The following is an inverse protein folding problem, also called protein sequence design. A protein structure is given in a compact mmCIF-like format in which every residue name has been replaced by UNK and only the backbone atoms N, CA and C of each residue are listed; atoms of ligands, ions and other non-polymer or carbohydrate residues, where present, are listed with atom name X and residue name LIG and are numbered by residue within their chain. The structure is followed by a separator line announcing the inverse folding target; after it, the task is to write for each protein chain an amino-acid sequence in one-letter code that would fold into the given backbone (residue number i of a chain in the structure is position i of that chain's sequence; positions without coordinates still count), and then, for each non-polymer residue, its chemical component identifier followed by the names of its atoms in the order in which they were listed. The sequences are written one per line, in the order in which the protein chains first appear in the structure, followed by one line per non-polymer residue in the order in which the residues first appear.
data_IF_766218260797
#
_entry.id   IF_766218260797
#
_cell.length_a   1.000
_cell.length_b   1.000
_cell.length_c   1.000
_cell.angle_alpha   90.00
_cell.angle_beta   90.00
_cell.angle_gamma   90.00
#
_symmetry.space_group_name_H-M   'P 1'
#
loop_
_entity.id
_entity.type
_entity.pdbx_description
1 polymer ?
#
# COMPACT_ATOMS: atom_id res chain seq x y z
N UNK A 1 -16.31 16.41 -6.09
CA UNK A 1 -16.07 16.51 -4.83
C UNK A 1 -15.00 15.58 -3.97
N UNK A 2 -14.09 15.57 -3.79
CA UNK A 2 -12.67 15.05 -3.96
C UNK A 2 -12.89 14.60 -2.21
N UNK A 3 -13.18 15.35 -1.37
CA UNK A 3 -13.16 14.57 0.44
C UNK A 3 -14.49 13.68 0.47
N UNK A 4 -13.93 12.18 0.50
CA UNK A 4 -14.25 11.09 1.31
C UNK A 4 -13.35 10.67 1.77
N UNK A 5 -13.34 9.94 2.78
CA UNK A 5 -12.24 9.64 4.22
C UNK A 5 -11.10 8.75 3.39
N UNK A 6 -11.51 7.80 2.51
CA UNK A 6 -10.58 6.67 1.37
C UNK A 6 -9.93 7.25 1.05
N UNK A 7 -9.81 9.18 0.10
CA UNK A 7 -8.43 9.50 -0.55
C UNK A 7 -7.59 9.44 0.84
N UNK A 8 -7.92 10.00 1.79
CA UNK A 8 -7.16 10.68 3.07
C UNK A 8 -6.38 8.89 3.46
N UNK A 9 -7.21 8.21 3.14
CA UNK A 9 -6.45 6.78 3.62
C UNK A 9 -5.29 5.93 2.13
N UNK A 10 -5.95 6.51 1.05
CA UNK A 10 -5.01 5.91 -0.08
C UNK A 10 -3.59 7.08 0.30
N UNK A 11 -4.08 8.35 -0.05
CA UNK A 11 -3.01 9.03 0.42
C UNK A 11 -1.83 8.99 1.47
N UNK A 12 -2.46 8.48 2.82
CA UNK A 12 -1.68 7.66 3.88
C UNK A 12 -0.98 6.90 3.74
N UNK A 13 -1.46 6.04 2.63
CA UNK A 13 -0.46 4.85 2.52
C UNK A 13 0.66 5.40 1.25
N UNK A 14 0.15 5.96 0.58
CA UNK A 14 1.65 6.32 -0.51
C UNK A 14 2.46 7.01 0.03
N UNK A 15 2.48 7.99 1.33
CA UNK A 15 3.36 9.00 1.65
C UNK A 15 4.15 7.70 2.67
N UNK A 16 3.52 6.61 3.26
CA UNK A 16 4.06 5.70 4.11
C UNK A 16 4.77 4.49 3.39
N UNK A 17 5.04 4.23 2.50
CA UNK A 17 5.55 3.43 1.19
C UNK A 17 6.53 4.16 0.88
N UNK A 18 6.72 5.47 0.19
CA UNK A 18 7.70 6.08 0.00
C UNK A 18 8.22 6.56 0.89
N UNK A 19 8.12 6.89 2.43
CA UNK A 19 9.09 7.00 3.56
C UNK A 19 9.95 5.57 3.81
N UNK A 20 8.99 4.99 4.24
CA UNK A 20 9.69 3.07 3.86
C UNK A 20 10.65 2.97 2.92
N UNK A 21 10.26 3.32 1.60
CA UNK A 21 11.60 3.11 0.77
C UNK A 21 13.05 3.82 1.14
N UNK A 22 13.00 4.84 1.54
CA UNK A 22 14.36 6.23 1.53
C UNK A 22 14.67 5.95 2.92
N UNK A 23 13.85 6.50 4.15
CA UNK A 23 14.59 6.29 5.21
C UNK A 23 14.16 4.95 6.16
N UNK A 24 14.22 4.25 5.99
CA UNK A 24 14.17 2.75 7.15
C UNK A 24 14.81 1.93 6.30
N UNK A 25 16.03 0.78 6.86
CA UNK A 25 16.14 -0.05 6.54
C UNK A 25 15.71 -1.34 6.52
N UNK A 26 15.35 -2.18 5.85
CA UNK A 26 14.21 -3.41 5.72
C UNK A 26 14.95 -4.62 6.26
N UNK A 27 16.23 -4.85 5.89
CA UNK A 27 17.20 -6.20 6.43
C UNK A 27 18.17 -5.26 6.81
N UNK A 28 18.68 -5.91 8.18
CA UNK A 28 20.24 -5.91 8.42
C UNK A 28 20.88 -7.41 8.96
N UNK A 29 22.21 -7.14 8.84
CA UNK A 29 23.14 -7.61 9.52
C UNK A 29 24.63 -6.81 10.37
N UNK A 30 24.98 -8.05 11.17
CA UNK A 30 25.89 -7.35 12.15
C UNK A 30 26.78 -6.23 11.93
N UNK A 31 27.09 -6.12 10.57
CA UNK A 31 27.76 -4.78 9.90
C UNK A 31 27.39 -4.04 9.14
N UNK A 32 26.25 -4.62 8.09
CA UNK A 32 25.68 -3.58 7.41
C UNK A 32 23.41 -3.74 7.46
N UNK A 33 23.20 -2.12 7.16
CA UNK A 33 22.31 -2.25 7.07
C UNK A 33 21.05 -1.94 5.38
N UNK A 34 20.75 -2.85 5.46
CA UNK A 34 20.10 -2.70 3.66
C UNK A 34 18.90 -2.12 3.49
N UNK A 35 19.14 -0.42 2.99
CA UNK A 35 17.97 0.06 2.67
C UNK A 35 16.95 -0.78 1.59
N UNK A 36 15.92 -0.38 1.00
CA UNK A 36 15.33 -0.57 -0.21
C UNK A 36 15.57 -0.08 -1.81
N UNK A 37 15.88 1.01 -1.36
CA UNK A 37 17.05 2.13 -2.40
C UNK A 37 18.00 1.27 -3.17
N UNK A 38 19.19 0.64 -2.93
CA UNK A 38 19.81 0.58 -3.66
C UNK A 38 20.10 -0.92 -3.31
N UNK A 39 19.66 -1.92 -2.98
CA UNK A 39 19.71 -3.57 -2.73
C UNK A 39 18.61 -4.15 -3.42
N UNK A 40 17.65 -3.57 -3.50
CA UNK A 40 15.86 -4.49 -3.89
C UNK A 40 15.43 -3.90 -5.02
N UNK A 41 16.07 -3.71 -6.14
CA UNK A 41 15.11 -2.99 -7.18
C UNK A 41 13.86 -3.46 -7.58
N UNK A 42 13.48 -4.80 -7.35
CA UNK A 42 11.70 -5.33 -7.87
C UNK A 42 11.56 -5.30 -6.69
N UNK A 43 11.67 -5.35 -5.03
CA UNK A 43 11.36 -4.45 -4.24
C UNK A 43 10.72 -3.64 -3.94
N UNK A 44 11.48 -2.21 -4.47
CA UNK A 44 11.21 -0.96 -4.43
C UNK A 44 10.35 -0.91 -5.79
N UNK A 45 10.62 -1.43 -6.77
CA UNK A 45 9.26 -1.45 -7.82
C UNK A 45 8.14 -1.69 -7.47
N UNK A 46 7.66 -2.78 -6.23
CA UNK A 46 6.68 -2.94 -6.28
C UNK A 46 6.13 -1.80 -5.87
N UNK A 47 6.68 -1.41 -5.03
CA UNK A 47 6.17 -0.74 -3.23
C UNK A 47 5.98 0.76 -4.01
N UNK A 48 6.97 1.28 -4.91
CA UNK A 48 6.47 2.36 -5.87
C UNK A 48 5.55 2.09 -6.69
N UNK A 49 5.01 1.16 -7.16
CA UNK A 49 3.66 1.01 -8.08
C UNK A 49 2.46 0.74 -7.32
N UNK A 50 2.68 0.24 -5.81
CA UNK A 50 1.67 0.34 -4.68
C UNK A 50 1.45 1.84 -4.38
N UNK A 51 1.99 2.99 -4.34
CA UNK A 51 2.03 3.82 -4.41
C UNK A 51 1.72 4.90 -4.99
N UNK A 52 2.32 4.57 -6.67
CA UNK A 52 1.66 5.46 -7.61
C UNK A 52 -0.40 4.42 -7.96
N UNK A 53 -0.43 3.36 -7.76
CA UNK A 53 -1.51 2.87 -7.92
C UNK A 53 -2.42 3.62 -7.07
N UNK A 54 -2.08 4.11 -5.59
CA UNK A 54 -3.13 4.06 -4.49
C UNK A 54 -3.24 5.83 -4.76
N UNK A 55 -2.33 6.59 -5.45
CA UNK A 55 -2.47 8.02 -5.97
C UNK A 55 -3.77 8.02 -6.93
N UNK A 56 -3.01 7.17 -7.74
CA UNK A 56 -4.11 7.02 -9.22
C UNK A 56 -5.51 6.60 -8.57
N UNK A 57 -6.04 5.66 -7.52
CA UNK A 57 -6.93 5.25 -7.12
C UNK A 57 -7.78 6.42 -6.56
N UNK A 58 -7.15 8.04 -5.75
CA UNK A 58 -8.20 9.12 -5.38
C UNK A 58 -8.53 9.69 -6.70
N UNK A 59 -7.75 9.64 -8.21
CA UNK A 59 -8.51 10.44 -8.82
C UNK A 59 -10.01 9.77 -9.65
N UNK A 60 -10.15 8.59 -8.87
CA UNK A 60 -10.89 7.37 -9.54
C UNK A 60 -12.20 7.28 -8.57
N UNK A 61 -12.24 8.77 -8.12
CA UNK A 61 -13.28 8.60 -7.18
C UNK A 61 -15.21 8.60 -8.03
N UNK A 62 -15.03 8.32 -9.13
CA UNK A 62 -16.45 8.69 -9.79
C UNK A 62 -16.52 7.49 -10.11
N UNK A 63 -16.19 6.44 -10.35
CA UNK A 63 -16.33 5.13 -10.32
C UNK A 63 -15.14 4.14 -9.22
N UNK A 64 -16.92 3.88 -8.17
CA UNK A 64 -16.65 3.36 -6.83
C UNK A 64 -15.61 1.65 -7.41
N UNK A 65 -16.65 0.73 -8.28
CA UNK A 65 -16.05 -0.04 -8.37
C UNK A 65 -14.41 -0.53 -8.84
N UNK A 66 -14.09 0.79 -9.54
CA UNK A 66 -12.63 0.80 -10.59
C UNK A 66 -12.16 0.92 -9.50
N UNK A 67 -11.77 1.94 -8.55
CA UNK A 67 -11.23 2.31 -7.24
C UNK A 67 -11.33 1.39 -6.15
N UNK A 68 -12.16 0.21 -5.92
CA UNK A 68 -12.10 -0.32 -5.13
C UNK A 68 -10.94 -1.70 -5.65
N UNK A 69 -10.89 -1.86 -7.13
CA UNK A 69 -10.48 -2.76 -7.52
C UNK A 69 -8.43 -2.61 -7.86
N UNK A 70 -8.33 -1.08 -8.26
CA UNK A 70 -7.00 -0.20 -8.06
C UNK A 70 -6.33 -0.50 -6.64
N UNK A 71 -7.52 -0.19 -5.66
CA UNK A 71 -6.88 -0.03 -4.16
C UNK A 71 -6.56 -2.02 -3.91
N UNK A 72 -7.31 -2.78 -4.17
CA UNK A 72 -6.79 -4.46 -3.94
C UNK A 72 -5.31 -4.52 -5.14
N UNK A 73 -5.66 -3.94 -5.84
CA UNK A 73 -4.59 -4.01 -6.84
C UNK A 73 -2.96 -3.74 -5.81
N UNK A 74 -3.36 -2.32 -5.37
CA UNK A 74 -2.41 -1.63 -4.86
C UNK A 74 -1.90 -3.16 -3.31
N UNK A 75 -2.67 -3.05 -2.61
CA UNK A 75 -2.52 -3.72 -1.58
C UNK A 75 -2.05 -5.35 -1.79
N UNK A 76 -2.28 -5.84 -3.09
CA UNK A 76 -1.46 -7.17 -3.19
C UNK A 76 -0.47 -6.75 -3.75
N UNK A 77 0.16 -5.66 -4.08
CA UNK A 77 1.35 -5.24 -4.82
C UNK A 77 2.27 -4.69 -3.38
N UNK A 78 2.20 -4.48 -2.14
CA UNK A 78 2.27 -4.31 -0.91
C UNK A 78 2.75 -6.16 -0.35
N UNK A 79 1.66 -6.56 -0.37
CA UNK A 79 2.47 -8.13 -0.15
C UNK A 79 3.03 -8.89 -0.61
N UNK A 80 3.07 -8.54 -2.16
CA UNK A 80 4.37 -8.84 -3.17
C UNK A 80 5.55 -8.63 -3.00
N UNK A 81 5.58 -7.23 -2.29
CA UNK A 81 7.33 -6.68 -1.84
C UNK A 81 7.08 -7.17 -0.43
N UNK A 82 6.47 -7.53 0.55
CA UNK A 82 6.97 -8.45 1.20
C UNK A 82 7.22 -9.75 1.42
N UNK A 83 6.34 -10.60 0.49
CA UNK A 83 6.93 -11.90 0.26
C UNK A 83 8.24 -12.16 -0.43
N UNK A 84 8.60 -10.81 -1.14
CA UNK A 84 10.24 -10.90 -2.04
C UNK A 84 11.12 -10.77 -1.21
N UNK A 85 10.66 -10.10 -0.20
CA UNK A 85 11.94 -9.78 1.40
C UNK A 85 11.91 -10.99 2.01
N UNK A 86 11.02 -11.82 2.51
CA UNK A 86 10.97 -13.34 3.15
C UNK A 86 11.38 -14.24 2.64
N UNK A 87 10.82 -14.62 1.61
CA UNK A 87 11.53 -15.64 0.64
C UNK A 87 12.72 -15.38 -0.24
N UNK A 88 12.89 -14.46 -0.87
CA UNK A 88 13.63 -14.22 -1.74
C UNK A 88 15.46 -13.57 -0.76
N UNK A 89 15.22 -12.88 0.26
CA UNK A 89 16.49 -12.19 1.00
C UNK A 89 16.67 -12.77 2.81
N UNK A 90 15.37 -13.31 3.31
CA UNK A 90 15.64 -13.11 4.58
C UNK A 90 16.44 -14.46 5.13
N UNK A 91 16.77 -15.35 4.42
CA UNK A 91 17.26 -16.83 4.40
C UNK A 91 19.01 -16.43 5.56
N UNK A 92 19.29 -15.29 5.74
CA UNK A 92 20.45 -15.00 6.02
C UNK A 92 20.88 -13.84 6.43
N UNK A 93 19.50 -12.99 6.93
CA UNK A 93 19.60 -11.56 7.12
C UNK A 93 18.69 -11.22 8.14
N UNK A 94 19.01 -10.25 8.95
CA UNK A 94 17.85 -10.15 10.22
C UNK A 94 16.95 -9.08 9.85
N UNK A 95 15.52 -8.84 10.24
CA UNK A 95 14.59 -8.17 10.04
C UNK A 95 14.55 -7.26 10.40
N UNK A 96 14.92 -5.89 9.53
CA UNK A 96 15.20 -4.28 10.07
C UNK A 96 13.53 -3.50 10.08
N UNK A 97 13.39 -2.49 10.87
CA UNK A 97 12.47 -1.68 11.18
C UNK A 97 11.45 -1.49 10.07
N UNK A 98 12.14 -1.40 8.97
CA UNK A 98 11.04 -0.99 7.60
C UNK A 98 10.67 -2.12 7.18
N UNK A 99 10.77 -3.81 7.49
CA UNK A 99 9.82 -4.39 7.56
C UNK A 99 8.90 -4.55 8.12
N UNK A 100 8.99 -4.23 9.84
CA UNK A 100 7.42 -3.64 10.18
C UNK A 100 7.13 -2.47 10.14
N UNK A 101 7.19 -2.00 9.94
CA UNK A 101 6.36 -0.63 9.24
C UNK A 101 5.77 -1.01 8.12
N UNK A 102 5.78 -2.29 7.22
CA UNK A 102 5.20 -2.07 6.14
C UNK A 102 3.56 -2.50 6.96
N UNK A 103 3.41 -2.62 7.63
CA UNK A 103 2.20 -2.98 8.04
C UNK A 103 1.14 -1.23 8.04
N UNK A 104 1.79 -0.23 8.36
CA UNK A 104 1.21 0.74 7.83
C UNK A 104 0.55 0.94 6.41
N UNK A 105 1.47 0.90 5.40
CA UNK A 105 0.58 1.35 4.60
C UNK A 105 -0.47 0.10 4.27
N UNK A 106 -0.15 -1.28 4.38
CA UNK A 106 -0.96 -2.47 4.39
C UNK A 106 -2.35 -1.95 5.03
N UNK A 107 -2.33 -1.82 6.44
CA UNK A 107 -3.63 -1.17 7.27
C UNK A 107 -4.24 -0.13 6.45
N UNK A 108 -3.64 0.86 6.13
CA UNK A 108 -4.45 2.47 5.80
C UNK A 108 -4.91 1.44 4.25
N UNK A 109 -4.75 0.64 2.98
CA UNK A 109 -5.23 0.61 2.31
C UNK A 109 -5.96 -0.26 2.63
N UNK A 110 -6.62 -1.34 3.87
CA UNK A 110 -7.53 -2.28 4.36
C UNK A 110 -8.55 -1.41 4.55
N UNK A 111 -8.50 -0.06 5.24
CA UNK A 111 -8.89 0.89 5.63
C UNK A 111 -10.11 1.83 4.81
N UNK A 112 -8.98 1.87 3.74
CA UNK A 112 -9.70 2.76 2.03
C UNK A 112 -10.45 1.99 1.44
N UNK A 113 -10.17 0.53 1.49
CA UNK A 113 -11.12 -0.57 0.85
C UNK A 113 -12.46 -0.42 1.52
N UNK A 114 -12.70 -0.12 3.40
CA UNK A 114 -13.52 -0.67 3.77
C UNK A 114 -14.71 0.85 3.34
N UNK A 115 -13.99 2.09 3.58
CA UNK A 115 -14.91 3.09 3.26
C UNK A 115 -15.24 2.88 1.81
N UNK A 116 -14.33 2.57 0.85
CA UNK A 116 -14.54 2.71 -0.87
C UNK A 116 -16.34 1.36 -0.62
N UNK A 117 -15.98 0.45 0.28
CA UNK A 117 -17.06 -0.62 0.01
C UNK A 117 -18.91 -0.03 0.80
N UNK A 118 -17.98 0.35 2.24
CA UNK A 118 -19.27 1.21 2.82
C UNK A 118 -19.78 2.50 1.72
N UNK A 119 -19.20 3.07 1.27
CA UNK A 119 -19.74 3.95 -0.09
C UNK A 119 -20.67 3.40 -0.98
N UNK A 120 -19.68 1.99 -1.48
CA UNK A 120 -21.08 1.75 -2.54
C UNK A 120 -22.32 0.88 -2.05
N UNK A 121 -22.21 0.70 -0.84
CA UNK A 121 -23.40 -0.15 -0.33
C UNK A 121 -24.42 1.11 0.40
N UNK A 122 -23.94 2.05 0.04
CA UNK A 122 -25.44 3.37 0.05
C UNK A 122 -25.65 3.90 -0.92
N UNK A 123 -25.38 4.08 -2.31
CA UNK A 123 -25.48 3.94 -3.18
C UNK A 123 -26.19 2.76 -4.05
N UNK A 124 -26.00 1.56 -3.74
CA UNK A 124 -27.24 0.08 -4.32
C UNK A 124 -28.28 0.01 -2.84
N UNK A 125 -28.46 0.91 -2.29
CA UNK A 125 -29.30 0.92 -1.15
C UNK A 125 -30.31 2.02 -1.51
N UNK A 126 -29.78 3.23 -1.92
CA UNK A 126 -30.48 4.61 -2.24
C UNK A 126 -31.10 4.02 -3.84
N UNK A 127 -30.67 3.38 -4.67
CA UNK A 127 -31.23 2.89 -5.81
C UNK A 127 -32.85 1.81 -5.28
N UNK A 128 -32.21 0.80 -4.59
CA UNK A 128 -33.21 0.14 -4.43
C UNK A 128 -35.08 0.33 -3.93
N UNK A 129 -34.85 2.08 -3.23
CA UNK A 129 -35.77 2.48 -2.83
C UNK A 129 -36.70 3.10 -3.73
N UNK A 130 -35.61 3.52 -4.88
CA UNK A 130 -36.71 4.31 -6.44
C UNK A 130 -37.43 2.80 -6.71
#
# INVERSE_FOLDING_TARGET
MIQRVQSLFLLFSAIFSIIIVYFFPVLHDDYTTYFLTSYFPYVRLCVFLSAALSIFAIFQFKNRKRQHLITSFSRLMITLAFFLLIFLHSKEKSFGLGMMLFIFPFLSLIAANFFINRDEKLVNSSERIR
#
